data_IF_002769058327
#
_entry.id   IF_002769058327
#
_cell.length_a   1.000
_cell.length_b   1.000
_cell.length_c   1.000
_cell.angle_alpha   90.00
_cell.angle_beta   90.00
_cell.angle_gamma   90.00
#
_symmetry.space_group_name_H-M   'P 1'
#
loop_
_entity.id
_entity.type
_entity.pdbx_description
1 polymer ?
#
# COMPACT_ATOMS: atom_id res chain seq x y z
N UNK A 1 3.97 -3.50 -12.18
CA UNK A 1 3.96 -2.50 -11.60
C UNK A 1 3.29 -3.00 -10.09
N UNK A 2 1.96 -2.32 -9.46
CA UNK A 2 2.01 -2.63 -8.28
C UNK A 2 2.25 -4.24 -7.55
N UNK A 3 2.33 -5.33 -8.32
CA UNK A 3 2.51 -6.71 -8.01
C UNK A 3 4.33 -6.62 -7.77
N UNK A 4 4.99 -5.77 -8.26
CA UNK A 4 6.11 -5.96 -8.35
C UNK A 4 6.61 -5.18 -7.54
N UNK A 5 5.82 -3.77 -7.19
CA UNK A 5 6.73 -2.87 -5.80
C UNK A 5 6.05 -3.68 -4.71
N UNK A 6 5.01 -4.44 -4.68
CA UNK A 6 4.53 -5.56 -3.65
C UNK A 6 5.88 -6.70 -3.09
N UNK A 7 6.26 -7.55 -4.02
CA UNK A 7 7.36 -8.02 -3.83
C UNK A 7 8.58 -7.58 -3.84
N UNK A 8 8.77 -6.43 -4.03
CA UNK A 8 9.95 -5.61 -3.86
C UNK A 8 9.94 -5.02 -2.32
N UNK A 9 8.88 -4.70 -1.94
CA UNK A 9 8.47 -4.24 -0.36
C UNK A 9 8.62 -5.40 0.37
N UNK A 10 8.36 -7.11 -0.02
CA UNK A 10 7.67 -7.82 1.01
C UNK A 10 6.50 -7.81 1.71
N UNK A 11 5.70 -7.18 0.71
CA UNK A 11 4.56 -7.03 1.54
C UNK A 11 3.09 -7.50 0.45
N UNK A 12 2.18 -7.25 0.53
CA UNK A 12 0.93 -7.81 -0.20
C UNK A 12 0.35 -6.60 -1.00
N UNK A 13 -0.55 -6.55 -1.82
CA UNK A 13 -0.63 -5.33 -2.68
C UNK A 13 -2.08 -4.30 -1.67
N UNK A 14 -2.07 -4.96 -1.26
CA UNK A 14 -3.20 -3.88 -0.28
C UNK A 14 -2.61 -3.60 0.93
N UNK A 15 -1.14 -4.13 1.31
CA UNK A 15 -0.81 -3.22 2.46
C UNK A 15 -0.02 -2.46 1.68
N UNK A 16 1.09 -2.31 0.30
CA UNK A 16 1.52 -1.29 -0.37
C UNK A 16 0.37 -0.30 -0.17
N UNK A 17 -0.64 -0.03 -0.92
CA UNK A 17 -1.71 1.13 -1.37
C UNK A 17 -1.85 1.76 0.50
N UNK A 18 -2.49 0.64 1.67
CA UNK A 18 -2.34 1.88 2.37
C UNK A 18 -1.12 2.15 3.08
N UNK A 19 -0.14 1.51 3.09
CA UNK A 19 1.34 2.28 3.22
C UNK A 19 1.69 3.03 2.59
N UNK A 20 1.50 3.59 1.31
CA UNK A 20 1.20 4.72 0.06
C UNK A 20 0.27 5.86 1.25
N UNK A 21 -1.08 5.51 1.37
CA UNK A 21 -1.37 6.39 1.85
C UNK A 21 -1.07 6.98 3.04
N UNK A 22 -0.64 5.97 4.12
CA UNK A 22 0.23 6.38 5.05
C UNK A 22 1.75 7.71 5.07
N UNK A 23 2.29 6.92 4.08
CA UNK A 23 3.42 7.35 3.66
C UNK A 23 3.48 9.03 3.11
N UNK A 24 2.30 9.33 2.75
CA UNK A 24 1.70 10.55 2.44
C UNK A 24 0.83 11.29 3.63
N UNK A 25 1.01 10.95 4.68
CA UNK A 25 0.00 11.56 5.67
C UNK A 25 -1.78 11.44 5.50
N UNK A 26 -2.17 10.84 4.72
CA UNK A 26 -3.88 10.52 4.31
C UNK A 26 -4.07 9.22 5.32
N UNK A 27 -4.91 9.54 5.92
CA UNK A 27 -5.61 8.42 7.19
C UNK A 27 -6.44 7.54 6.02
N UNK A 28 -5.91 5.87 5.90
CA UNK A 28 -6.07 4.84 5.34
C UNK A 28 -7.43 4.10 6.11
N UNK A 29 -8.40 3.45 5.35
CA UNK A 29 -9.79 2.91 6.17
C UNK A 29 -10.50 1.91 5.09
N UNK A 30 -9.34 0.94 5.02
CA UNK A 30 -9.50 -0.20 4.18
C UNK A 30 -10.22 -0.82 4.72
N UNK A 31 -11.48 -1.17 3.79
CA UNK A 31 -13.03 -2.00 4.38
C UNK A 31 -12.53 -3.53 4.08
N UNK A 32 -12.65 -4.52 4.86
CA UNK A 32 -12.60 -5.88 4.92
C UNK A 32 -13.74 -6.51 5.75
N UNK A 33 -14.24 -7.50 5.01
CA UNK A 33 -15.11 -8.26 6.15
C UNK A 33 -14.17 -9.59 6.50
N UNK A 34 -13.18 -9.99 6.37
CA UNK A 34 -12.66 -11.21 5.99
C UNK A 34 -11.66 -10.78 7.05
N UNK A 35 -10.88 -11.96 8.19
CA UNK A 35 -10.48 -11.46 9.17
C UNK A 35 -9.30 -11.87 8.82
N UNK A 36 -8.90 -12.46 8.27
CA UNK A 36 -6.98 -12.36 7.70
C UNK A 36 -7.10 -11.13 6.51
N UNK A 37 -7.56 -10.42 5.78
CA UNK A 37 -7.21 -9.26 5.36
C UNK A 37 -7.16 -8.35 6.20
N UNK A 38 -8.06 -8.37 7.74
CA UNK A 38 -8.07 -7.24 8.33
C UNK A 38 -6.85 -7.12 9.00
N UNK A 39 -6.42 -8.46 9.36
CA UNK A 39 -5.08 -8.65 10.02
C UNK A 39 -3.78 -7.91 8.98
N UNK A 40 -3.70 -8.38 7.94
CA UNK A 40 -2.80 -7.77 6.81
C UNK A 40 -2.78 -6.35 6.71
N UNK A 41 -4.29 -5.83 6.57
CA UNK A 41 -4.71 -4.14 6.43
C UNK A 41 -3.72 -3.47 7.47
N UNK A 42 -3.49 -4.01 8.97
CA UNK A 42 -3.35 -3.32 10.07
C UNK A 42 -1.44 -3.94 9.80
N UNK A 43 -1.07 -4.77 9.36
CA UNK A 43 0.26 -4.82 9.26
C UNK A 43 0.73 -4.32 8.45
N UNK A 44 0.09 -3.45 7.49
CA UNK A 44 0.73 -2.35 6.31
C UNK A 44 1.78 -1.70 7.28
N UNK A 45 1.14 -0.97 8.20
CA UNK A 45 1.79 -0.07 8.91
C UNK A 45 2.87 -0.06 9.38
N UNK A 46 3.70 -1.28 8.87
CA UNK A 46 5.09 -2.23 9.21
C UNK A 46 5.65 -1.86 7.63
N UNK A 47 5.14 -0.99 6.68
CA UNK A 47 5.34 -1.67 5.49
C UNK A 47 6.05 -0.07 4.84
N UNK A 48 7.29 -0.22 5.03
CA UNK A 48 8.29 1.15 4.57
C UNK A 48 8.38 1.14 3.07
N UNK A 49 7.72 1.90 2.28
CA UNK A 49 8.31 2.54 0.72
C UNK A 49 9.45 3.17 0.58
N UNK A 50 10.30 2.80 -0.27
CA UNK A 50 11.49 4.04 -0.86
C UNK A 50 10.68 5.15 -1.56
N UNK A 51 11.15 5.47 -1.82
CA UNK A 51 10.92 7.54 -2.36
C UNK A 51 10.56 6.96 -3.64
N UNK A 52 11.23 6.53 -4.80
CA UNK A 52 11.42 5.41 -5.92
C UNK A 52 9.78 4.62 -6.00
N UNK A 53 9.73 3.94 -5.19
CA UNK A 53 8.07 3.12 -4.68
C UNK A 53 7.01 3.94 -4.74
N UNK A 54 7.08 5.05 -4.01
CA UNK A 54 5.92 5.86 -3.88
C UNK A 54 5.79 6.84 -5.17
N UNK A 55 7.19 7.05 -6.07
CA UNK A 55 7.38 7.95 -7.22
C UNK A 55 6.54 7.31 -8.31
N UNK A 56 6.42 5.75 -8.40
CA UNK A 56 6.07 4.92 -9.23
C UNK A 56 4.54 4.89 -9.03
N UNK A 57 4.11 4.49 -8.07
CA UNK A 57 2.94 4.47 -6.95
C UNK A 57 2.14 5.83 -7.27
N UNK A 58 2.61 7.18 -7.48
CA UNK A 58 2.41 8.22 -8.03
C UNK A 58 1.89 8.76 -9.64
N UNK A 59 2.45 7.91 -10.41
CA UNK A 59 2.68 7.86 -11.73
C UNK A 59 1.19 7.03 -12.17
N UNK A 60 0.40 6.63 -11.48
CA UNK A 60 -0.62 5.93 -11.90
C UNK A 60 -1.81 6.54 -12.10
N UNK A 61 -1.67 8.08 -11.47
CA UNK A 61 -2.82 8.97 -11.33
C UNK A 61 -3.42 9.26 -12.82
N UNK A 62 -4.40 8.33 -13.29
CA UNK A 62 -5.19 8.15 -14.18
C UNK A 62 -6.29 9.23 -14.14
N UNK A 63 -6.81 10.29 -14.25
CA UNK A 63 -8.28 11.06 -14.14
C UNK A 63 -9.05 9.67 -14.68
N UNK A 64 -10.01 8.84 -13.34
CA UNK A 64 -11.10 8.10 -14.15
C UNK A 64 -12.04 8.29 -13.32
#
# INVERSE_FOLDING_TARGET
>A
MLIEIAKEANATPGQVLVAFSLARKIVALPKSANVKRKKENLEAFNTKLSTEQGERLMALDEYY
#
